data_IF_563907687895
#
_entry.id   IF_563907687895
#
_cell.length_a   1.000
_cell.length_b   1.000
_cell.length_c   1.000
_cell.angle_alpha   90.00
_cell.angle_beta   90.00
_cell.angle_gamma   90.00
#
_symmetry.space_group_name_H-M   'P 1'
#
loop_
_entity.id
_entity.type
_entity.pdbx_description
1 polymer ?
#
# COMPACT_ATOMS: atom_id res chain seq x y z
N UNK A 1 -4.22 0.93 -7.89
CA UNK A 1 -3.00 0.76 -6.42
C UNK A 1 -2.75 -0.73 -6.01
N UNK A 2 -1.79 -0.72 -5.88
CA UNK A 2 -1.34 -1.85 -5.85
C UNK A 2 -0.40 -2.46 -4.80
N UNK A 3 -0.29 -3.63 -4.14
CA UNK A 3 0.45 -4.39 -3.24
C UNK A 3 2.24 -4.33 -4.14
N UNK A 4 1.88 -3.96 -5.08
CA UNK A 4 3.70 -3.63 -6.07
C UNK A 4 3.72 -2.63 -6.22
N UNK A 5 2.76 -1.20 -6.02
CA UNK A 5 3.55 0.12 -5.50
C UNK A 5 4.04 0.02 -4.32
N UNK A 6 3.09 -0.59 -3.15
CA UNK A 6 3.62 -0.42 -2.11
C UNK A 6 4.94 -1.21 -1.72
N UNK A 7 5.20 -2.23 -2.48
CA UNK A 7 6.35 -3.19 -2.39
C UNK A 7 7.82 -1.87 -3.14
N UNK A 8 7.09 -1.40 -4.07
CA UNK A 8 8.60 -0.22 -5.08
C UNK A 8 8.56 1.09 -4.07
N UNK A 9 7.49 1.31 -3.12
CA UNK A 9 8.58 2.48 -2.48
C UNK A 9 9.34 2.39 -1.51
N UNK A 10 9.29 0.72 -0.34
CA UNK A 10 9.60 0.45 0.34
C UNK A 10 11.02 -0.30 -0.25
N UNK A 11 11.43 -0.50 -1.15
CA UNK A 11 12.51 -0.82 -1.95
C UNK A 11 13.14 0.20 -2.22
N UNK A 12 12.61 1.72 -2.88
CA UNK A 12 13.34 2.67 -2.78
C UNK A 12 13.78 3.25 -1.78
N UNK A 13 13.32 2.96 0.05
CA UNK A 13 13.32 3.60 1.05
C UNK A 13 14.65 3.13 1.61
N UNK A 14 15.17 2.14 0.88
CA UNK A 14 16.50 0.94 1.32
C UNK A 14 17.74 1.91 0.93
N UNK A 15 17.54 2.61 -0.32
CA UNK A 15 18.41 3.21 -1.03
C UNK A 15 18.40 4.72 -0.80
N UNK A 16 17.50 5.64 -0.05
CA UNK A 16 17.61 7.02 0.17
C UNK A 16 18.08 7.59 1.33
N UNK A 17 18.52 8.64 1.14
CA UNK A 17 18.47 9.25 3.02
C UNK A 17 17.44 9.24 3.83
N UNK A 18 17.80 9.39 5.27
CA UNK A 18 16.44 9.15 6.22
C UNK A 18 15.48 9.93 5.63
N UNK A 19 15.63 10.94 5.57
CA UNK A 19 14.23 11.98 5.27
C UNK A 19 13.44 11.63 3.92
N UNK A 20 14.28 11.39 2.97
CA UNK A 20 13.21 10.51 1.59
C UNK A 20 13.09 9.25 2.03
N UNK A 21 13.92 8.60 2.89
CA UNK A 21 13.46 6.87 3.43
C UNK A 21 11.55 7.01 3.76
N UNK A 22 11.75 8.35 4.78
CA UNK A 22 10.80 8.75 5.27
C UNK A 22 9.52 8.79 5.11
N UNK A 23 10.01 9.94 3.54
CA UNK A 23 8.68 10.19 2.67
C UNK A 23 8.18 8.44 2.08
N UNK A 24 9.31 7.82 1.28
CA UNK A 24 8.89 6.65 0.82
C UNK A 24 7.94 5.80 1.63
N UNK A 25 8.06 5.53 2.97
CA UNK A 25 7.51 4.83 3.62
C UNK A 25 6.35 5.55 4.02
N UNK A 26 5.89 6.47 4.49
CA UNK A 26 4.79 6.50 4.32
C UNK A 26 3.72 6.78 3.09
N UNK A 27 4.50 6.87 1.84
CA UNK A 27 3.64 6.45 0.38
C UNK A 27 3.09 5.20 0.66
N UNK A 28 4.65 4.46 1.18
CA UNK A 28 4.33 3.09 1.30
C UNK A 28 3.08 2.40 1.64
N UNK A 29 3.09 3.23 3.05
CA UNK A 29 1.99 2.89 3.96
C UNK A 29 0.53 3.41 3.32
N UNK A 30 0.57 4.71 2.76
CA UNK A 30 -0.67 4.37 1.85
C UNK A 30 -1.11 3.64 1.27
N UNK A 31 -0.39 3.44 -0.03
CA UNK A 31 -0.98 2.32 -1.18
C UNK A 31 -1.00 1.19 -0.24
N UNK A 32 -0.61 0.60 0.69
CA UNK A 32 -1.11 -0.58 1.34
C UNK A 32 -2.42 -0.48 2.12
N UNK A 33 -2.34 0.51 2.97
CA UNK A 33 -3.79 0.77 3.44
C UNK A 33 -4.94 0.94 2.37
N UNK A 34 -4.48 1.24 1.04
CA UNK A 34 -5.50 1.45 -0.16
C UNK A 34 -6.22 0.31 -0.29
N UNK A 35 -5.16 -0.98 -0.38
CA UNK A 35 -5.21 -1.79 -1.15
C UNK A 35 -6.04 -2.67 0.55
N UNK A 36 -5.54 -2.48 0.96
CA UNK A 36 -6.26 -3.25 2.05
C UNK A 36 -7.68 -2.92 2.07
N UNK A 37 -7.92 -1.35 2.25
CA UNK A 37 -9.21 -0.99 2.20
C UNK A 37 -10.47 -1.40 0.79
N UNK A 38 -9.46 -1.79 -0.29
CA UNK A 38 -10.32 -2.38 -1.55
C UNK A 38 -10.36 -3.90 -1.49
N UNK A 39 -9.61 -4.39 -0.87
CA UNK A 39 -9.67 -5.77 -0.46
C UNK A 39 -11.00 -6.12 0.58
N UNK A 40 -10.78 -5.44 1.60
CA UNK A 40 -12.49 -5.85 2.35
C UNK A 40 -13.80 -5.23 1.21
N UNK A 41 -13.62 -3.94 0.81
CA UNK A 41 -14.92 -3.99 0.05
C UNK A 41 -15.49 -5.18 -0.73
N UNK A 42 -14.16 -5.77 -1.68
CA UNK A 42 -14.36 -6.96 -2.38
C UNK A 42 -15.02 -7.57 -1.84
N UNK A 43 -14.57 -8.71 -0.40
CA UNK A 43 -15.02 -9.16 0.53
C UNK A 43 -16.40 -9.24 0.79
N UNK A 44 -16.34 -7.94 0.94
CA UNK A 44 -17.99 -7.51 1.48
C UNK A 44 -19.26 -7.48 0.47
N UNK A 45 -18.19 -6.86 -0.86
CA UNK A 45 -19.29 -7.60 -1.95
C UNK A 45 -19.69 -8.72 -2.34
N UNK A 46 -18.62 -9.84 -1.99
CA UNK A 46 -18.53 -11.21 -2.26
C UNK A 46 -20.15 -11.64 -1.39
N UNK A 47 -19.60 -11.38 0.12
CA UNK A 47 -20.24 -11.87 1.26
C UNK A 47 -21.95 -11.47 0.52
N UNK A 48 -22.05 -10.15 0.09
CA UNK A 48 -23.88 -9.66 0.25
C UNK A 48 -24.07 -10.31 -1.24
N UNK A 49 -23.43 -10.80 -2.12
CA UNK A 49 -23.73 -11.69 -3.08
C UNK A 49 -23.92 -13.34 -2.87
N UNK A 50 -23.77 -13.54 -2.01
CA UNK A 50 -24.56 -15.03 -1.48
C UNK A 50 -25.82 -14.65 -1.07
#
# INVERSE_FOLDING_TARGET
MSYTDARSHFQNATNLKADAALTELANGLKHLSHAIEEDIRTLEQDIRSL
#
